data_IF_877891511365
#
_entry.id   IF_877891511365
#
_cell.length_a   1.000
_cell.length_b   1.000
_cell.length_c   1.000
_cell.angle_alpha   90.00
_cell.angle_beta   90.00
_cell.angle_gamma   90.00
#
_symmetry.space_group_name_H-M   'P 1'
#
loop_
_entity.id
_entity.type
_entity.pdbx_description
1 polymer ?
#
# COMPACT_ATOMS: atom_id res chain seq x y z
N UNK A 1 -5.38 6.47 6.72
CA UNK A 1 -4.59 7.18 6.95
C UNK A 1 -3.75 7.66 5.64
N UNK A 2 -3.49 8.93 5.41
CA UNK A 2 -2.98 9.42 4.43
C UNK A 2 -1.49 9.86 4.34
N UNK A 3 -1.02 9.26 3.21
CA UNK A 3 0.82 10.13 3.11
C UNK A 3 0.97 10.52 1.67
N UNK A 4 2.23 10.81 1.53
CA UNK A 4 3.02 11.13 0.12
C UNK A 4 4.45 10.20 0.54
N UNK A 5 4.40 9.75 -0.91
CA UNK A 5 5.70 9.22 -1.00
C UNK A 5 6.54 9.46 -1.95
N UNK A 6 7.43 10.21 -2.23
CA UNK A 6 8.39 10.59 -3.22
C UNK A 6 9.19 9.28 -3.97
N UNK A 7 9.68 10.20 -4.36
CA UNK A 7 10.29 8.84 -6.05
C UNK A 7 10.97 8.04 -5.52
N UNK A 8 11.92 7.78 -4.24
CA UNK A 8 12.71 6.81 -3.56
C UNK A 8 12.19 6.72 -2.32
N UNK A 9 11.34 7.33 -2.07
CA UNK A 9 10.76 6.81 -0.34
C UNK A 9 10.74 5.32 -0.73
N UNK A 10 10.57 4.73 0.31
CA UNK A 10 10.19 3.29 0.67
C UNK A 10 9.40 3.26 2.31
N UNK A 11 8.19 2.66 2.15
CA UNK A 11 7.73 2.10 3.71
C UNK A 11 7.35 1.20 3.50
N UNK A 12 7.42 0.46 4.55
CA UNK A 12 7.13 -1.01 5.27
C UNK A 12 6.14 -0.72 6.03
N UNK A 13 4.87 -1.46 5.19
CA UNK A 13 3.64 -1.96 5.98
C UNK A 13 4.07 -3.81 6.34
N UNK A 14 3.57 -3.24 8.31
CA UNK A 14 4.07 -4.73 8.96
C UNK A 14 2.71 -5.18 9.19
N UNK A 15 2.19 -6.79 9.10
CA UNK A 15 1.22 -6.92 9.39
C UNK A 15 -0.16 -6.64 8.54
N UNK A 16 -0.21 -6.27 7.31
CA UNK A 16 -0.88 -5.54 6.68
C UNK A 16 -2.64 -6.50 6.02
N UNK A 17 -2.93 -7.28 6.95
CA UNK A 17 -3.69 -8.08 6.66
C UNK A 17 -5.25 -7.08 6.74
N UNK A 18 -5.95 -7.39 5.74
CA UNK A 18 -7.31 -6.85 5.96
C UNK A 18 -7.27 -5.47 5.65
N UNK A 19 -5.41 -4.98 4.77
CA UNK A 19 -5.43 -3.23 4.75
C UNK A 19 -5.69 -3.27 3.28
N UNK A 20 -7.05 -2.13 3.41
CA UNK A 20 -6.46 -1.45 1.53
C UNK A 20 -5.74 -0.39 1.44
N UNK A 21 -5.04 -0.43 0.62
CA UNK A 21 -3.83 0.56 -0.06
C UNK A 21 -4.62 1.55 -1.51
N UNK A 22 -4.98 2.34 -0.99
CA UNK A 22 -5.36 3.38 -2.15
C UNK A 22 -4.53 4.36 -3.17
N UNK A 23 -4.27 4.33 -4.06
CA UNK A 23 -2.94 5.24 -4.61
C UNK A 23 -4.22 6.31 -5.14
N UNK A 24 -4.19 7.30 -4.51
CA UNK A 24 -4.95 8.88 -5.07
C UNK A 24 -4.32 9.80 -5.96
N UNK A 25 -3.23 9.86 -6.07
CA UNK A 25 -2.48 10.01 -6.99
C UNK A 25 -1.07 9.90 -7.84
N UNK A 26 -0.69 9.94 -8.66
CA UNK A 26 0.48 9.66 -8.94
C UNK A 26 0.93 8.25 -9.48
N UNK A 27 1.82 7.12 -8.35
CA UNK A 27 2.27 5.56 -8.73
C UNK A 27 3.22 5.30 -7.98
N UNK A 28 2.48 4.32 -7.35
CA UNK A 28 3.02 3.65 -5.90
C UNK A 28 3.08 1.93 -6.68
N UNK A 29 4.26 1.58 -6.33
CA UNK A 29 4.54 0.41 -6.44
C UNK A 29 4.40 -0.52 -5.06
N UNK A 30 3.94 -1.97 -4.80
CA UNK A 30 3.80 -2.56 -3.75
C UNK A 30 4.19 -3.64 -4.26
N UNK A 31 5.23 -4.15 -3.01
CA UNK A 31 5.68 -5.52 -2.99
C UNK A 31 5.79 -6.56 -1.71
N UNK A 32 5.21 -7.67 -1.74
CA UNK A 32 5.07 -8.26 -0.92
C UNK A 32 6.31 -9.49 -0.20
N UNK A 33 6.70 -9.30 1.12
CA UNK A 33 7.48 -10.08 1.25
C UNK A 33 7.16 -11.63 0.96
N UNK A 34 7.57 -11.98 0.35
CA UNK A 34 7.53 -13.55 0.24
C UNK A 34 6.06 -14.56 -0.25
N UNK A 35 5.45 -15.25 -1.14
CA UNK A 35 6.14 -14.49 -2.08
C UNK A 35 6.07 -13.24 -2.71
N UNK A 36 7.32 -12.64 -3.53
CA UNK A 36 7.54 -11.61 -4.07
C UNK A 36 6.34 -11.26 -5.12
N UNK A 37 5.57 -10.66 -4.83
CA UNK A 37 4.18 -10.31 -5.63
C UNK A 37 4.14 -8.89 -5.71
N UNK A 38 4.66 -8.49 -7.08
CA UNK A 38 4.66 -7.14 -7.29
C UNK A 38 3.37 -6.77 -7.77
N UNK A 39 2.88 -5.54 -7.20
CA UNK A 39 2.11 -4.71 -7.78
C UNK A 39 2.10 -3.05 -8.36
N UNK A 40 1.60 -2.60 -8.99
CA UNK A 40 1.69 -1.15 -9.33
C UNK A 40 0.30 -0.63 -9.50
N UNK A 41 0.54 0.02 -8.94
CA UNK A 41 -0.99 0.95 -8.74
C UNK A 41 -1.08 2.35 -9.32
N UNK A 42 -1.85 2.58 -10.03
CA UNK A 42 -2.01 4.26 -10.62
C UNK A 42 -3.14 5.10 -9.61
N UNK A 43 -3.11 6.36 -10.12
CA UNK A 43 -4.38 7.11 -9.67
C UNK A 43 -5.60 6.03 -9.58
N UNK A 44 -6.21 6.35 -8.75
CA UNK A 44 -7.60 5.41 -8.46
C UNK A 44 -7.57 4.48 -8.05
N UNK A 45 -6.64 3.50 -8.67
CA UNK A 45 -6.51 1.82 -8.19
C UNK A 45 -6.09 1.87 -6.43
N UNK A 46 -6.89 0.56 -6.03
CA UNK A 46 -6.93 -0.27 -4.59
C UNK A 46 -6.03 -1.49 -5.14
N UNK A 47 -5.72 -2.00 -3.97
CA UNK A 47 -5.37 -3.33 -3.56
C UNK A 47 -5.42 -3.64 -1.97
N UNK A 48 -6.60 -4.71 -1.81
CA UNK A 48 -6.73 -4.67 -0.90
C UNK A 48 -5.49 -6.38 -0.44
N UNK A 49 -4.73 -6.10 0.69
CA UNK A 49 -3.61 -7.31 1.34
C UNK A 49 -4.57 -7.91 2.18
N UNK A 50 -5.16 -9.51 1.56
CA UNK A 50 -5.38 -10.19 2.12
C UNK A 50 -4.43 -10.97 2.97
N UNK A 51 -3.54 -11.22 3.19
CA UNK A 51 -2.31 -11.96 4.01
C UNK A 51 -1.51 -10.60 4.69
N UNK A 52 -1.45 -11.84 6.32
CA UNK A 52 -0.86 -11.12 7.36
C UNK A 52 0.33 -10.94 7.15
N UNK A 53 1.22 -10.62 5.88
CA UNK A 53 2.77 -10.46 4.90
C UNK A 53 3.21 -8.96 5.08
N UNK A 54 4.46 -8.38 5.38
CA UNK A 54 4.99 -7.57 5.38
C UNK A 54 4.90 -6.84 3.90
N UNK A 55 4.99 -5.68 3.43
CA UNK A 55 4.35 -4.94 2.22
C UNK A 55 5.04 -3.67 2.25
N UNK A 56 6.16 -3.77 1.47
CA UNK A 56 6.45 -2.56 0.46
C UNK A 56 6.25 -1.93 -0.36
N UNK A 57 6.13 -0.35 0.42
CA UNK A 57 5.77 0.48 -0.72
C UNK A 57 6.40 1.35 -1.17
N UNK A 58 6.44 1.51 -2.64
CA UNK A 58 7.71 2.63 -3.10
C UNK A 58 7.22 4.01 -4.29
N UNK A 59 7.01 4.99 -3.55
CA UNK A 59 6.47 5.76 -4.61
C UNK A 59 7.37 6.06 -5.73
N UNK A 60 7.09 5.85 -7.51
CA UNK A 60 7.51 6.23 -8.71
C UNK A 60 7.38 7.51 -9.21
N UNK A 61 6.25 8.41 -9.11
CA UNK A 61 6.26 9.46 -8.95
C UNK A 61 5.44 10.06 -7.95
N UNK A 62 5.29 11.62 -7.66
CA UNK A 62 4.76 12.11 -6.61
C UNK A 62 3.34 11.01 -6.31
N UNK A 63 3.49 10.25 -5.53
CA UNK A 63 2.76 9.02 -5.20
C UNK A 63 2.14 9.65 -3.85
N UNK A 64 0.61 9.64 -4.10
CA UNK A 64 -0.54 10.21 -3.01
C UNK A 64 -1.11 8.41 -2.31
N UNK A 65 -0.73 8.18 -1.37
CA UNK A 65 -1.28 7.06 -0.83
C UNK A 65 -2.41 7.39 0.34
N UNK A 66 -3.37 6.31 0.34
CA UNK A 66 -4.21 6.07 1.25
C UNK A 66 -4.33 4.54 1.71
N UNK A 67 -3.76 4.74 3.50
CA UNK A 67 -4.11 3.24 3.91
C UNK A 67 -5.64 3.37 4.60
N UNK A 68 -6.54 2.46 4.55
CA UNK A 68 -7.55 1.78 4.99
C UNK A 68 -7.61 0.65 5.49
N UNK A 69 -7.18 0.84 7.03
CA UNK A 69 -7.08 -0.46 7.85
C UNK A 69 -8.50 -1.07 7.28
N UNK A 70 -8.66 -2.27 7.87
CA UNK A 70 -9.89 -2.86 8.44
C UNK A 70 -10.00 -2.11 9.74
N UNK A 71 -11.28 -1.45 9.92
CA UNK A 71 -11.97 -1.06 10.38
C UNK A 71 -12.30 -2.18 11.60
N UNK A 72 -11.57 -2.66 13.13
CA UNK A 72 -11.77 -3.22 13.96
C UNK A 72 -13.61 -3.92 13.93
N UNK A 73 -13.41 -5.27 13.76
CA UNK A 73 -14.61 -5.66 13.86
C UNK A 73 -14.90 -5.04 15.29
N UNK A 74 -16.90 -4.45 14.39
CA UNK A 74 -17.58 -3.46 15.99
C UNK A 74 -17.74 -5.19 17.14
N UNK A 75 -17.32 -4.46 18.24
CA UNK A 75 -17.55 -5.65 19.35
C UNK A 75 -19.38 -6.20 19.15
#
# INVERSE_FOLDING_TARGET
MRFTLDRRSTLVLKRAAGTRILCLGGTVWLSEIRPAADCVLGTGQSKLLDNDRDVVLGGLPDAQVAILSPTEPAP
#
